data_IF_308082133939
#
_entry.id   IF_308082133939
#
_cell.length_a   1.000
_cell.length_b   1.000
_cell.length_c   1.000
_cell.angle_alpha   90.00
_cell.angle_beta   90.00
_cell.angle_gamma   90.00
#
_symmetry.space_group_name_H-M   'P 1'
#
loop_
_entity.id
_entity.type
_entity.pdbx_description
1 polymer ?
#
# COMPACT_ATOMS: atom_id res chain seq x y z
N UNK A 1 -9.36 6.13 -8.32
CA UNK A 1 -9.26 5.14 -8.58
C UNK A 1 -10.53 3.77 -8.92
N UNK A 2 -11.55 3.74 -8.67
CA UNK A 2 -12.98 2.96 -8.57
C UNK A 2 -13.36 3.52 -9.74
N UNK A 3 -13.98 4.36 -10.49
CA UNK A 3 -13.90 4.52 -11.84
C UNK A 3 -12.88 4.03 -12.93
N UNK A 4 -11.52 4.03 -12.39
CA UNK A 4 -10.79 3.49 -13.45
C UNK A 4 -10.82 2.36 -13.65
N UNK A 5 -10.62 1.36 -12.63
CA UNK A 5 -11.42 -0.29 -12.17
C UNK A 5 -12.35 -0.61 -13.12
N UNK A 6 -13.73 0.29 -13.12
CA UNK A 6 -15.03 -0.19 -13.05
C UNK A 6 -15.03 0.18 -15.08
N UNK A 7 -14.26 1.15 -15.57
CA UNK A 7 -13.72 1.19 -16.72
C UNK A 7 -13.58 0.33 -17.49
N UNK A 8 -11.96 -0.10 -17.14
CA UNK A 8 -11.01 -1.21 -17.71
C UNK A 8 -11.66 -2.31 -17.79
N UNK A 9 -12.57 -2.56 -16.58
CA UNK A 9 -13.67 -4.02 -16.80
C UNK A 9 -14.77 -4.06 -17.78
N UNK A 10 -15.26 -2.61 -17.84
CA UNK A 10 -16.13 -2.34 -18.88
C UNK A 10 -15.95 -2.88 -19.97
N UNK A 11 -14.42 -2.43 -20.65
CA UNK A 11 -13.47 -1.95 -21.89
C UNK A 11 -12.92 -3.52 -22.49
N UNK A 12 -13.51 -4.26 -21.31
CA UNK A 12 -12.42 -5.43 -21.51
C UNK A 12 -10.60 -5.48 -21.81
N UNK A 13 -10.09 -4.64 -21.50
CA UNK A 13 -8.71 -4.22 -21.60
C UNK A 13 -7.62 -5.14 -20.73
N UNK A 14 -7.55 -6.19 -21.51
CA UNK A 14 -7.13 -7.06 -20.37
C UNK A 14 -5.07 -6.76 -20.44
N UNK A 15 -4.66 -6.08 -21.61
CA UNK A 15 -3.42 -6.22 -22.41
C UNK A 15 -3.21 -4.51 -21.59
N UNK A 16 -1.67 -4.55 -21.06
CA UNK A 16 -1.50 -3.30 -20.30
C UNK A 16 -1.17 -2.06 -21.45
N UNK A 17 -0.95 -2.20 -22.66
CA UNK A 17 -1.21 -1.09 -23.60
C UNK A 17 -2.36 -0.77 -23.86
N UNK A 18 -3.34 -1.89 -23.79
CA UNK A 18 -4.47 -1.79 -24.16
C UNK A 18 -5.24 -0.63 -22.51
N UNK A 19 -5.27 -1.06 -21.82
CA UNK A 19 -5.31 -0.20 -20.69
C UNK A 19 -4.94 0.71 -20.32
N UNK A 20 -3.93 1.28 -20.76
CA UNK A 20 -3.32 2.92 -21.09
C UNK A 20 -3.87 3.46 -22.06
N UNK A 21 -4.09 3.06 -22.63
CA UNK A 21 -5.17 3.88 -24.03
C UNK A 21 -6.46 4.18 -23.22
N UNK A 22 -7.17 2.58 -22.81
CA UNK A 22 -8.63 3.23 -22.08
C UNK A 22 -8.29 3.93 -20.91
N UNK A 23 -7.49 4.41 -20.23
CA UNK A 23 -7.58 5.25 -19.18
C UNK A 23 -7.17 6.57 -19.86
N UNK A 24 -6.29 7.11 -20.69
CA UNK A 24 -5.95 7.96 -21.52
C UNK A 24 -7.37 8.55 -22.16
N UNK A 25 -8.57 7.52 -22.85
CA UNK A 25 -9.92 8.30 -23.00
C UNK A 25 -10.64 8.61 -21.37
N UNK A 26 -10.52 7.73 -20.50
CA UNK A 26 -11.46 7.85 -19.58
C UNK A 26 -11.10 9.74 -19.01
N UNK A 27 -9.87 9.75 -18.71
CA UNK A 27 -9.07 10.82 -18.15
C UNK A 27 -9.23 11.74 -18.76
N UNK A 28 -9.34 11.89 -20.40
CA UNK A 28 -9.92 12.98 -21.33
C UNK A 28 -11.35 13.57 -20.68
N UNK A 29 -12.21 12.94 -19.84
CA UNK A 29 -13.11 13.57 -19.37
C UNK A 29 -13.29 14.72 -18.17
N UNK A 30 -11.85 14.77 -17.70
CA UNK A 30 -11.48 15.42 -16.61
C UNK A 30 -10.34 15.47 -16.28
N UNK A 31 -9.27 16.60 -17.36
CA UNK A 31 -8.41 16.40 -17.30
C UNK A 31 -6.85 16.50 -16.16
N UNK A 32 -7.35 17.51 -15.51
CA UNK A 32 -7.15 18.50 -14.38
C UNK A 32 -7.56 18.02 -13.06
N UNK A 33 -7.76 16.30 -13.04
CA UNK A 33 -8.28 15.55 -11.95
C UNK A 33 -6.86 15.18 -11.67
N UNK A 34 -6.39 14.96 -10.23
CA UNK A 34 -5.30 14.40 -9.74
C UNK A 34 -5.57 13.10 -9.91
N UNK A 35 -6.44 12.43 -9.84
CA UNK A 35 -7.01 10.88 -10.15
C UNK A 35 -6.60 10.60 -11.78
N UNK A 36 -7.38 11.41 -12.50
CA UNK A 36 -6.98 11.09 -14.20
C UNK A 36 -5.51 11.11 -14.44
N UNK A 37 -4.53 11.75 -13.53
CA UNK A 37 -3.08 11.86 -13.82
C UNK A 37 -2.52 10.52 -13.24
N UNK A 38 -3.18 9.76 -11.62
CA UNK A 38 -2.80 8.72 -11.20
C UNK A 38 -3.06 7.73 -12.11
N UNK A 39 -4.36 7.56 -12.78
CA UNK A 39 -4.42 6.65 -13.29
C UNK A 39 -3.74 6.36 -14.66
N UNK A 40 -3.67 7.30 -15.58
CA UNK A 40 -2.75 7.08 -16.61
C UNK A 40 -1.50 6.89 -16.28
N UNK A 41 -0.89 7.34 -15.53
CA UNK A 41 0.72 7.13 -14.96
C UNK A 41 0.41 5.44 -14.18
N UNK A 42 -0.34 4.99 -13.57
CA UNK A 42 -0.56 3.93 -12.86
C UNK A 42 -0.41 2.74 -14.17
N UNK A 43 -1.21 3.10 -15.33
CA UNK A 43 -1.53 2.20 -16.45
C UNK A 43 -0.22 2.52 -17.19
N UNK A 44 0.75 3.30 -17.49
CA UNK A 44 1.88 4.13 -17.65
C UNK A 44 2.71 2.88 -17.20
N UNK A 45 3.20 3.19 -16.24
CA UNK A 45 3.62 2.13 -15.07
C UNK A 45 3.75 0.66 -15.47
N UNK A 46 2.99 0.25 -15.71
CA UNK A 46 2.33 -1.19 -15.94
C UNK A 46 2.92 -1.57 -17.37
N UNK A 47 2.73 -1.06 -18.20
CA UNK A 47 3.33 -0.82 -19.61
C UNK A 47 4.61 -0.52 -19.96
N UNK A 48 5.17 -0.01 -19.30
CA UNK A 48 6.64 0.22 -19.05
C UNK A 48 6.65 1.74 -19.97
N UNK A 49 5.73 2.70 -20.42
CA UNK A 49 5.91 3.95 -21.09
C UNK A 49 6.36 4.56 -20.38
N UNK A 50 7.42 4.79 -19.57
CA UNK A 50 8.41 5.61 -19.13
C UNK A 50 8.32 6.58 -18.44
N UNK A 51 8.45 7.78 -20.34
CA UNK A 51 7.99 8.88 -20.61
C UNK A 51 6.86 9.23 -19.82
N UNK A 52 5.67 8.69 -20.09
CA UNK A 52 4.38 8.47 -19.98
C UNK A 52 4.09 8.70 -18.54
N UNK A 53 4.53 7.96 -18.04
CA UNK A 53 4.71 7.51 -16.58
C UNK A 53 4.83 9.06 -16.17
N UNK A 54 6.15 9.17 -15.88
CA UNK A 54 6.67 10.78 -15.85
C UNK A 54 6.40 12.12 -15.90
N UNK A 55 5.91 12.29 -17.13
CA UNK A 55 5.11 12.99 -17.29
C UNK A 55 3.84 12.93 -16.53
N UNK A 56 2.62 12.34 -16.48
CA UNK A 56 1.49 12.29 -15.25
C UNK A 56 1.85 11.90 -13.86
N UNK A 57 2.90 11.75 -13.64
CA UNK A 57 3.34 11.66 -12.08
C UNK A 57 3.82 12.88 -11.63
N UNK A 58 4.67 13.73 -12.66
CA UNK A 58 5.09 15.18 -12.55
C UNK A 58 3.41 16.08 -12.24
N UNK A 59 2.60 16.03 -13.17
CA UNK A 59 1.61 16.48 -13.34
C UNK A 59 0.66 16.76 -11.66
N UNK A 60 0.38 15.29 -11.72
CA UNK A 60 -0.07 14.39 -9.92
C UNK A 60 0.71 14.72 -8.73
N UNK A 61 1.82 15.25 -9.23
CA UNK A 61 2.63 15.64 -7.54
C UNK A 61 2.47 17.48 -7.91
N UNK A 62 2.36 17.57 -9.37
CA UNK A 62 2.25 19.60 -8.86
C UNK A 62 0.82 19.95 -8.66
N UNK A 63 -0.05 18.71 -8.87
CA UNK A 63 -1.89 19.49 -8.69
C UNK A 63 -1.96 18.83 -7.24
N UNK A 64 -0.97 18.04 -6.57
CA UNK A 64 -1.11 17.29 -5.16
C UNK A 64 -1.47 18.61 -3.70
N UNK A 65 -2.78 18.77 -3.41
CA UNK A 65 -3.11 19.63 -2.28
C UNK A 65 -2.34 19.70 -0.90
N UNK A 66 -2.00 20.81 -0.65
CA UNK A 66 -1.36 20.66 1.20
C UNK A 66 -1.82 19.93 2.13
N UNK A 67 -0.80 19.40 2.76
CA UNK A 67 0.50 19.14 2.87
C UNK A 67 1.79 18.81 1.58
N UNK A 68 1.09 18.25 0.82
CA UNK A 68 1.51 17.30 -0.27
C UNK A 68 1.15 16.40 -0.69
N UNK A 69 2.21 15.56 -1.70
CA UNK A 69 1.72 14.28 -2.52
C UNK A 69 0.76 13.33 -1.97
N UNK A 70 -0.14 12.62 -2.02
CA UNK A 70 -0.63 11.91 -0.90
C UNK A 70 0.43 10.28 -0.88
N UNK A 71 0.25 9.37 -0.20
CA UNK A 71 1.55 8.44 0.12
C UNK A 71 1.34 7.38 -1.35
N UNK A 72 0.51 7.00 -1.91
CA UNK A 72 0.67 6.12 -3.06
C UNK A 72 0.80 6.88 -4.56
N UNK A 73 1.33 8.21 -4.57
CA UNK A 73 1.44 8.91 -5.39
C UNK A 73 3.22 8.96 -5.18
N UNK A 74 3.52 9.35 -4.05
CA UNK A 74 5.03 8.67 -3.56
C UNK A 74 5.92 7.18 -3.79
N UNK A 75 4.77 6.21 -3.40
CA UNK A 75 5.21 5.21 -3.80
C UNK A 75 5.34 5.17 -5.62
N UNK A 76 4.44 5.25 -6.18
CA UNK A 76 4.50 5.42 -8.16
C UNK A 76 5.86 6.30 -8.45
N UNK A 77 6.16 7.44 -7.35
CA UNK A 77 7.83 8.26 -8.07
C UNK A 77 8.64 6.73 -7.38
N UNK A 78 8.70 6.79 -6.47
CA UNK A 78 9.82 5.97 -6.25
C UNK A 78 10.12 4.09 -7.02
N UNK A 79 8.73 4.17 -7.43
CA UNK A 79 8.62 2.82 -8.36
C UNK A 79 8.87 3.21 -9.82
N UNK A 80 9.08 4.56 -10.01
CA UNK A 80 9.28 5.28 -12.00
C UNK A 80 10.32 5.50 -11.92
N UNK A 81 11.55 6.29 -10.49
CA UNK A 81 12.56 5.86 -10.06
C UNK A 81 13.67 5.08 -9.97
N UNK A 82 13.36 3.66 -9.48
CA UNK A 82 13.95 2.65 -9.83
C UNK A 82 14.12 1.62 -11.17
N UNK A 83 12.88 2.63 -12.17
CA UNK A 83 12.75 2.35 -13.71
C UNK A 83 13.79 2.92 -14.35
N UNK A 84 13.47 2.94 -15.58
CA UNK A 84 14.72 3.35 -16.49
C UNK A 84 14.17 5.19 -16.50
N UNK A 85 15.45 5.46 -16.74
CA UNK A 85 16.66 5.08 -16.32
C UNK A 85 16.77 4.90 -14.76
N UNK A 86 16.91 4.43 -14.18
CA UNK A 86 16.86 3.85 -12.79
C UNK A 86 17.62 5.21 -11.67
N UNK A 87 17.21 5.80 -11.16
CA UNK A 87 18.23 6.73 -10.15
C UNK A 87 17.74 5.68 -8.63
N UNK A 88 18.57 4.59 -8.04
CA UNK A 88 17.96 4.22 -6.47
C UNK A 88 18.26 5.59 -5.51
N UNK A 89 18.85 6.73 -5.75
CA UNK A 89 19.19 7.61 -4.82
C UNK A 89 17.77 8.61 -4.89
N UNK A 90 16.92 8.79 -5.91
CA UNK A 90 15.59 9.52 -6.38
C UNK A 90 14.58 8.76 -5.90
N UNK A 91 14.90 7.17 -5.96
CA UNK A 91 13.56 6.32 -5.12
C UNK A 91 13.92 6.18 -3.48
N UNK A 92 15.14 6.26 -3.29
CA UNK A 92 14.68 6.23 -1.54
C UNK A 92 14.82 7.43 -1.15
N UNK A 93 14.38 8.89 -1.70
CA UNK A 93 14.16 10.15 -1.14
C UNK A 93 12.50 9.94 -1.64
N UNK A 94 11.86 9.89 -2.89
CA UNK A 94 10.75 9.30 -2.62
C UNK A 94 9.78 8.17 -1.39
N UNK A 95 10.69 7.44 -1.52
CA UNK A 95 10.42 6.53 0.01
C UNK A 95 10.26 7.03 1.16
N UNK A 96 11.20 8.27 1.72
CA UNK A 96 11.11 8.88 2.69
C UNK A 96 9.93 9.97 2.87
N UNK A 97 10.12 10.20 1.82
CA UNK A 97 8.69 11.43 1.40
C UNK A 97 7.46 10.63 1.35
N UNK A 98 7.63 9.57 1.21
CA UNK A 98 6.43 8.53 1.21
C UNK A 98 5.97 8.09 3.01
N UNK A 99 6.76 7.99 3.89
CA UNK A 99 6.92 7.50 5.13
C UNK A 99 6.32 8.96 6.15
N UNK A 100 6.35 10.16 5.23
CA UNK A 100 5.76 11.33 6.13
C UNK A 100 4.67 11.90 4.82
N UNK A 101 4.18 11.16 4.01
CA UNK A 101 3.17 11.65 2.58
C UNK A 101 2.17 11.51 4.23
N UNK A 102 0.72 12.36 3.61
CA UNK A 102 -0.33 12.54 3.69
C UNK A 102 -1.42 11.16 3.69
N UNK A 103 -2.23 10.81 4.58
CA UNK A 103 -3.06 9.48 3.99
C UNK A 103 -3.72 9.49 2.60
N UNK A 104 -3.80 8.78 1.81
CA UNK A 104 -4.15 8.74 0.72
C UNK A 104 -6.00 9.12 0.44
N UNK A 105 -6.89 9.57 -0.18
CA UNK A 105 -7.86 9.97 -0.16
C UNK A 105 -8.65 8.46 -0.25
N UNK A 106 -9.87 8.78 0.62
CA UNK A 106 -10.83 7.11 0.47
C UNK A 106 -12.18 7.72 0.90
N UNK A 107 -13.07 6.98 0.31
CA UNK A 107 -14.54 7.42 0.56
C UNK A 107 -14.69 7.55 2.46
N UNK A 108 -15.12 8.99 2.23
CA UNK A 108 -15.20 9.46 3.82
C UNK A 108 -16.83 9.62 3.84
N UNK A 109 -17.37 9.31 5.32
CA UNK A 109 -19.15 9.46 5.57
C UNK A 109 -18.98 11.00 5.75
N UNK A 110 -19.80 11.80 4.86
CA UNK A 110 -20.19 13.31 5.54
C UNK A 110 -20.67 13.85 6.75
N UNK A 111 -21.05 12.45 7.46
CA UNK A 111 -22.38 12.32 8.38
C UNK A 111 -21.45 12.39 9.75
N UNK A 112 -20.87 11.03 9.82
CA UNK A 112 -20.42 10.26 10.49
C UNK A 112 -18.35 9.86 10.87
N UNK A 113 -18.44 10.88 9.94
CA UNK A 113 -16.67 10.33 9.29
C UNK A 113 -16.01 9.71 9.10
N UNK A 114 -16.61 8.56 9.25
CA UNK A 114 -16.09 6.82 8.84
C UNK A 114 -15.41 6.75 7.54
N UNK A 115 -14.54 6.28 7.29
CA UNK A 115 -13.74 6.05 6.45
C UNK A 115 -14.64 5.06 5.67
N UNK A 116 -14.09 4.53 4.14
CA UNK A 116 -14.82 3.76 3.30
C UNK A 116 -13.37 3.00 2.20
N UNK A 117 -13.25 2.34 2.01
CA UNK A 117 -12.23 1.81 0.89
C UNK A 117 -13.41 1.68 -0.59
N UNK A 118 -14.69 1.35 -0.66
CA UNK A 118 -15.40 1.43 -1.59
C UNK A 118 -16.69 2.48 -1.50
N UNK A 119 -16.76 3.21 -2.50
CA UNK A 119 -18.27 4.01 -2.82
C UNK A 119 -19.44 2.73 -2.38
N UNK A 120 -20.80 3.42 -1.66
CA UNK A 120 -21.69 2.86 -1.62
C UNK A 120 -23.14 3.98 -1.06
N UNK A 121 -24.27 3.61 -1.67
CA UNK A 121 -25.31 4.91 -1.43
C UNK A 121 -25.85 5.09 -0.07
N UNK A 122 -25.23 4.42 0.74
CA UNK A 122 -25.65 4.13 2.25
C UNK A 122 -24.62 4.16 3.25
N UNK A 123 -24.12 4.78 3.87
CA UNK A 123 -22.74 4.71 5.24
C UNK A 123 -22.79 3.44 5.73
N UNK A 124 -22.18 2.19 5.59
CA UNK A 124 -22.05 1.28 6.65
C UNK A 124 -22.13 1.33 7.76
N UNK A 125 -21.41 2.63 8.67
CA UNK A 125 -21.19 2.71 9.90
C UNK A 125 -22.68 3.11 10.35
N UNK A 126 -23.18 4.10 9.37
CA UNK A 126 -24.33 4.91 10.64
C UNK A 126 -25.54 5.33 9.62
N UNK A 127 -25.50 4.49 8.71
CA UNK A 127 -26.72 4.20 7.71
C UNK A 127 -27.47 5.31 7.00
N UNK A 128 -26.62 6.76 6.87
CA UNK A 128 -26.44 7.62 5.90
C UNK A 128 -26.87 7.91 4.91
N UNK A 129 -27.50 7.74 3.84
CA UNK A 129 -28.22 8.16 2.29
C UNK A 129 -27.40 9.31 1.70
N UNK A 130 -26.39 8.65 0.48
CA UNK A 130 -25.96 9.99 -0.21
C UNK A 130 -24.63 10.93 0.84
N UNK A 131 -23.54 10.32 1.64
CA UNK A 131 -23.13 11.36 2.18
C UNK A 131 -21.55 10.59 2.07
N UNK A 132 -21.05 9.34 1.23
CA UNK A 132 -19.56 9.52 0.91
C UNK A 132 -19.15 9.85 -0.04
N UNK A 133 -18.21 10.91 0.46
CA UNK A 133 -17.55 11.65 -0.56
C UNK A 133 -15.96 11.32 -0.37
N UNK A 134 -15.19 11.43 -1.66
CA UNK A 134 -13.90 11.05 -2.00
C UNK A 134 -12.97 12.52 -0.94
N UNK A 135 -12.33 12.32 -0.53
CA UNK A 135 -11.55 12.95 0.85
C UNK A 135 -10.08 12.55 1.34
N UNK A 136 -9.14 13.18 1.95
CA UNK A 136 -7.96 12.73 2.60
C UNK A 136 -8.94 12.38 3.69
N UNK A 137 -8.98 11.44 4.67
CA UNK A 137 -9.53 11.26 5.73
C UNK A 137 -8.73 12.01 6.94
N UNK A 138 -9.30 12.22 7.64
CA UNK A 138 -9.20 13.01 9.08
C UNK A 138 -8.00 12.07 9.96
N UNK A 139 -7.16 12.39 10.31
CA UNK A 139 -6.20 11.81 11.60
C UNK A 139 -7.46 11.51 12.60
N UNK A 140 -8.09 10.20 12.42
CA UNK A 140 -8.67 9.85 13.99
C UNK A 140 -7.25 9.41 15.02
N UNK A 141 -7.64 10.34 15.89
CA UNK A 141 -6.99 9.89 17.30
C UNK A 141 -6.90 8.17 17.17
N UNK A 142 -5.76 7.93 17.08
CA UNK A 142 -5.65 6.15 17.17
C UNK A 142 -5.92 6.20 18.76
N UNK A 143 -6.88 4.58 18.62
CA UNK A 143 -7.43 4.62 19.99
C UNK A 143 -6.28 4.08 20.76
N UNK A 144 -5.16 4.59 21.32
CA UNK A 144 -4.52 3.79 22.10
C UNK A 144 -5.27 3.37 23.49
N UNK A 145 -6.43 2.94 23.48
CA UNK A 145 -6.67 3.06 24.73
C UNK A 145 -7.11 1.55 24.82
N UNK A 146 -6.60 0.48 24.28
CA UNK A 146 -6.45 -0.90 24.79
C UNK A 146 -5.74 -1.92 24.69
N UNK A 147 -4.56 -1.61 25.25
CA UNK A 147 -3.09 -2.17 25.35
C UNK A 147 -2.94 -2.39 26.61
N UNK A 148 -3.25 -0.99 27.75
CA UNK A 148 -2.34 -0.77 28.85
C UNK A 148 -2.85 -1.20 29.80
N UNK A 149 -3.84 -1.96 29.74
CA UNK A 149 -4.55 -2.18 31.24
C UNK A 149 -4.76 -4.44 31.23
N UNK A 150 -4.27 -4.43 29.70
CA UNK A 150 -3.74 -6.03 30.19
C UNK A 150 -2.78 -6.73 30.96
N UNK A 151 -3.10 -7.49 32.59
CA UNK A 151 -2.24 -7.49 33.09
C UNK A 151 -1.37 -8.66 32.47
N UNK A 152 0.03 -8.27 32.22
CA UNK A 152 1.24 -8.67 31.71
C UNK A 152 1.24 -9.71 32.33
N UNK A 153 0.82 -11.04 32.22
CA UNK A 153 1.18 -12.39 32.69
C UNK A 153 2.56 -13.00 32.52
N UNK A 154 3.70 -12.50 33.74
CA UNK A 154 5.03 -13.30 33.37
C UNK A 154 5.44 -14.17 32.14
N UNK A 155 5.72 -14.42 31.07
CA UNK A 155 5.37 -15.69 31.08
C UNK A 155 7.11 -16.30 30.74
N UNK A 156 6.32 -17.63 31.82
CA UNK A 156 7.90 -18.78 32.55
C UNK A 156 8.26 -19.13 31.37
N UNK A 157 9.36 -19.34 31.41
CA UNK A 157 10.33 -19.54 30.22
C UNK A 157 10.56 -21.02 30.59
N UNK A 158 10.71 -22.16 30.33
CA UNK A 158 11.00 -23.29 31.16
C UNK A 158 12.40 -23.48 31.15
N UNK A 159 12.97 -23.70 32.41
CA UNK A 159 14.21 -23.82 32.99
C UNK A 159 15.01 -24.99 32.16
N UNK A 160 16.56 -24.63 31.40
CA UNK A 160 16.88 -25.85 30.45
C UNK A 160 16.78 -26.67 31.65
N UNK A 161 16.79 -28.23 30.94
CA UNK A 161 17.10 -29.09 32.02
C UNK A 161 18.73 -29.28 32.02
N UNK A 162 19.18 -29.33 33.28
CA UNK A 162 20.84 -29.71 33.43
C UNK A 162 21.05 -30.75 32.70
N UNK A 163 22.07 -31.09 31.36
CA UNK A 163 22.66 -31.80 30.81
C UNK A 163 23.78 -32.97 31.86
N UNK A 164 23.07 -33.85 32.08
CA UNK A 164 23.94 -34.61 32.89
C UNK A 164 25.10 -35.47 32.27
N UNK A 165 26.16 -34.51 32.60
CA UNK A 165 27.78 -35.51 32.15
C UNK A 165 28.06 -36.32 32.85
N UNK A 166 27.43 -37.92 33.19
CA UNK A 166 27.78 -39.08 33.76
C UNK A 166 29.63 -39.31 32.96
N UNK A 167 30.42 -38.96 33.38
CA UNK A 167 31.74 -39.68 33.13
C UNK A 167 31.61 -40.83 33.68
N UNK A 168 31.93 -42.24 33.25
CA UNK A 168 32.31 -42.94 33.69
C UNK A 168 32.59 -44.05 32.57
N UNK A 169 34.20 -43.67 32.03
CA UNK A 169 34.64 -44.52 31.23
C UNK A 169 34.90 -45.82 32.05
N UNK A 170 34.15 -47.36 31.90
CA UNK A 170 34.95 -48.52 32.27
C UNK A 170 34.50 -49.29 30.49
N UNK A 171 35.88 -49.93 29.78
CA UNK A 171 36.12 -51.39 29.28
C UNK A 171 35.02 -52.21 28.21
N UNK A 172 35.00 -52.50 27.50
CA UNK A 172 35.97 -53.33 26.87
C UNK A 172 35.87 -53.59 25.33
N UNK A 173 36.66 -54.45 24.71
CA UNK A 173 37.03 -54.65 23.64
C UNK A 173 36.16 -55.68 22.42
N UNK A 174 35.73 -55.46 21.19
CA UNK A 174 35.98 -57.12 20.42
C UNK A 174 35.01 -57.21 19.83
N UNK A 175 35.33 -57.14 18.00
CA UNK A 175 34.97 -58.56 17.88
C UNK A 175 33.41 -58.18 17.19
N UNK A 176 33.08 -59.06 16.03
CA UNK A 176 33.41 -58.93 14.29
C UNK A 176 32.12 -59.39 14.21
N UNK A 177 31.82 -58.85 12.64
CA UNK A 177 31.22 -59.56 11.26
C UNK A 177 29.76 -59.87 11.25
N UNK A 178 28.79 -59.22 10.56
CA UNK A 178 27.28 -59.65 10.16
C UNK A 178 27.04 -60.84 9.76
N UNK A 179 26.41 -60.99 8.14
CA UNK A 179 25.36 -60.12 7.80
C UNK A 179 24.39 -60.23 8.12
#
# INVERSE_FOLDING_TARGET
PDLARAYLDANAAEQPLGQAAALQRLAAQNPEALESHIAIAEAALNARLWGEARRHLGLAVAAAPPPGPPRRLCLMMARLEENEPGDPKAAREWLERAAHAPADPCYVCGHCHAPSTAWHPVCSHCGAFDTLAWRVPEPQPAAIAAAIDAPSSPLMLPRPEGSGADRRHATERSALAGP
#
